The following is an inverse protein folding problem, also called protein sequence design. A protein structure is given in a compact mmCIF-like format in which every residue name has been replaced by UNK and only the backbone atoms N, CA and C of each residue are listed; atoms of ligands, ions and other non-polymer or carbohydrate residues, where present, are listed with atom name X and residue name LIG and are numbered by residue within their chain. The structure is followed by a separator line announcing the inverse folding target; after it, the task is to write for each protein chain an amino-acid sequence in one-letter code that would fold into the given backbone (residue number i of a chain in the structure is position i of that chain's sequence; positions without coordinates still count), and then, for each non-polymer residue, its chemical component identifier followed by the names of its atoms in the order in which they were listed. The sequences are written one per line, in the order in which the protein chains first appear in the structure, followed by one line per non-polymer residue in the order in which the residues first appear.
data_IF_424775527576
#
_entry.id   IF_424775527576
#
_cell.length_a   1.000
_cell.length_b   1.000
_cell.length_c   1.000
_cell.angle_alpha   90.00
_cell.angle_beta   90.00
_cell.angle_gamma   90.00
#
_symmetry.space_group_name_H-M   'P 1'
#
loop_
_entity.id
_entity.type
_entity.pdbx_description
1 polymer ?
#
# COMPACT_ATOMS: atom_id res chain seq x y z
N UNK A 1 5.72 1.53 -4.87
CA UNK A 1 6.51 2.25 -4.69
C UNK A 1 7.36 2.32 -5.98
N UNK A 2 8.17 3.48 -6.27
CA UNK A 2 8.95 3.61 -7.29
C UNK A 2 9.80 4.65 -7.18
N UNK A 3 11.08 4.13 -7.09
CA UNK A 3 12.24 4.45 -7.09
C UNK A 3 12.53 5.61 -5.53
N UNK A 4 12.46 6.51 -5.53
CA UNK A 4 12.44 7.11 -4.15
C UNK A 4 11.11 7.82 -3.34
N UNK A 5 10.01 7.38 -4.32
CA UNK A 5 8.86 7.83 -4.11
C UNK A 5 7.80 6.95 -3.29
N UNK A 6 7.18 6.80 -2.32
CA UNK A 6 6.43 5.85 -1.72
C UNK A 6 4.97 6.56 -1.55
N UNK A 7 3.87 6.01 -1.87
CA UNK A 7 2.57 6.55 -2.22
C UNK A 7 1.63 5.48 -0.98
N UNK A 8 0.85 6.14 0.13
CA UNK A 8 -0.27 5.20 0.85
C UNK A 8 -1.30 5.70 0.80
N UNK A 9 -2.00 4.54 -0.28
CA UNK A 9 -3.35 4.69 -0.36
C UNK A 9 -4.32 4.43 0.86
N UNK A 10 -3.86 3.52 1.76
CA UNK A 10 -4.36 2.92 3.05
C UNK A 10 -3.22 3.40 4.13
N UNK A 11 -3.85 3.69 5.37
CA UNK A 11 -2.95 3.70 6.23
C UNK A 11 -3.42 2.54 7.59
N UNK A 12 -3.10 2.06 8.48
CA UNK A 12 -3.26 1.09 8.89
C UNK A 12 -2.55 1.25 10.61
N UNK A 13 -3.12 2.19 11.57
CA UNK A 13 -1.83 1.98 12.95
C UNK A 13 -1.80 1.01 13.57
N UNK A 14 -0.66 0.41 14.12
CA UNK A 14 -0.33 -0.52 14.82
C UNK A 14 -1.01 -0.88 16.19
N UNK A 15 -1.63 -0.25 16.68
CA UNK A 15 -2.52 0.27 18.02
C UNK A 15 -3.94 -0.46 17.89
N UNK A 16 -3.74 -1.19 16.60
CA UNK A 16 -5.55 -2.35 16.13
C UNK A 16 -6.23 -1.30 15.95
N UNK A 17 -6.31 0.15 15.74
CA UNK A 17 -7.33 0.87 15.62
C UNK A 17 -7.74 0.78 13.78
N UNK A 18 -8.80 1.00 13.12
CA UNK A 18 -9.36 1.03 12.05
C UNK A 18 -8.11 1.67 11.04
N UNK A 19 -8.55 0.87 9.95
CA UNK A 19 -7.73 1.44 8.75
C UNK A 19 -8.04 2.40 8.16
N UNK A 20 -7.38 4.03 7.69
CA UNK A 20 -8.07 5.02 7.46
C UNK A 20 -7.52 4.65 5.82
N UNK A 21 -8.36 4.87 5.27
CA UNK A 21 -8.65 4.90 3.51
C UNK A 21 -8.43 6.74 3.01
N UNK A 22 -7.14 7.01 2.59
CA UNK A 22 -7.13 8.25 2.23
C UNK A 22 -8.04 8.49 0.56
N UNK A 23 -8.63 9.46 0.50
CA UNK A 23 -9.12 9.55 -0.69
C UNK A 23 -8.36 10.65 -1.54
N UNK A 24 -7.24 11.35 -1.04
CA UNK A 24 -6.12 11.77 -1.58
C UNK A 24 -4.82 10.54 -0.96
N UNK A 25 -4.35 9.97 -2.02
CA UNK A 25 -3.08 9.05 -1.53
C UNK A 25 -1.71 10.20 -0.82
N UNK A 26 -1.19 9.85 0.27
CA UNK A 26 -0.23 10.39 0.83
C UNK A 26 0.93 10.01 -0.29
N UNK A 27 1.98 11.26 -0.09
CA UNK A 27 3.25 10.98 -0.94
C UNK A 27 3.72 11.11 -0.34
N UNK A 28 5.37 10.22 -0.07
CA UNK A 28 7.01 10.65 0.67
C UNK A 28 7.88 10.29 -0.33
N UNK A 29 8.63 11.46 -0.02
CA UNK A 29 10.36 10.77 -0.62
C UNK A 29 11.05 10.21 0.22
N UNK A 30 11.21 9.18 0.16
CA UNK A 30 12.23 8.47 1.02
C UNK A 30 13.57 8.53 1.40
N UNK A 31 14.06 9.48 0.09
CA UNK A 31 15.37 9.90 0.28
C UNK A 31 15.61 10.81 0.32
N UNK A 32 14.86 12.14 0.59
CA UNK A 32 15.06 13.10 1.50
C UNK A 32 14.03 12.61 3.21
N UNK A 33 13.12 11.86 2.79
CA UNK A 33 12.01 11.81 4.02
C UNK A 33 12.28 10.37 4.45
N UNK A 34 13.11 9.31 4.78
CA UNK A 34 12.63 8.11 5.00
C UNK A 34 11.76 7.70 6.28
N UNK A 35 11.28 8.68 7.40
CA UNK A 35 10.58 8.72 8.26
C UNK A 35 9.48 9.35 8.17
N UNK A 36 8.63 9.20 6.61
CA UNK A 36 7.40 9.99 5.94
C UNK A 36 6.91 10.34 6.99
N UNK A 37 7.31 11.64 7.21
CA UNK A 37 6.83 13.04 7.96
C UNK A 37 6.17 13.78 7.11
N UNK A 38 6.47 14.41 6.01
CA UNK A 38 6.16 15.35 4.82
C UNK A 38 5.61 14.63 3.74
N UNK A 39 4.00 14.60 3.64
CA UNK A 39 3.24 15.00 2.69
C UNK A 39 3.74 15.60 1.48
N UNK A 40 3.78 15.44 0.11
CA UNK A 40 4.23 15.97 -0.68
C UNK A 40 3.02 15.29 -1.67
N UNK A 41 1.79 15.17 -1.60
CA UNK A 41 0.92 14.63 -2.25
C UNK A 41 0.38 16.07 -3.34
N UNK A 42 0.05 17.16 -2.46
CA UNK A 42 -0.13 18.49 -3.25
C UNK A 42 0.96 18.97 -4.31
N UNK A 43 2.10 18.70 -3.98
CA UNK A 43 3.10 19.39 -4.26
C UNK A 43 3.53 18.64 -5.84
N UNK A 44 3.52 17.40 -5.90
CA UNK A 44 3.90 16.77 -7.26
C UNK A 44 2.58 16.02 -7.41
N UNK A 45 1.67 16.28 -7.92
CA UNK A 45 0.40 15.25 -8.79
C UNK A 45 0.88 14.40 -9.75
N UNK A 46 1.60 15.09 -10.42
CA UNK A 46 2.07 13.57 -11.84
C UNK A 46 2.84 12.80 -10.99
N UNK A 47 3.54 12.72 -10.03
CA UNK A 47 4.20 11.44 -9.24
C UNK A 47 2.94 10.39 -8.98
N UNK A 48 2.02 11.32 -8.54
CA UNK A 48 0.78 10.24 -8.05
C UNK A 48 -0.13 9.76 -9.26
N UNK A 49 -0.08 10.68 -10.16
CA UNK A 49 -0.74 10.02 -11.35
C UNK A 49 0.54 8.81 -11.86
N UNK A 50 1.51 8.32 -11.75
CA UNK A 50 2.13 7.75 -12.29
C UNK A 50 2.17 6.26 -10.96
N UNK A 51 2.65 7.01 -9.86
CA UNK A 51 2.37 5.91 -9.14
C UNK A 51 1.05 5.45 -8.91
N UNK A 52 -0.25 5.70 -9.03
CA UNK A 52 -1.44 5.12 -9.46
C UNK A 52 -1.57 4.20 -10.57
N UNK A 53 -1.34 4.94 -11.46
CA UNK A 53 -0.88 3.58 -13.07
C UNK A 53 0.16 2.41 -12.79
N UNK A 54 0.92 2.66 -11.80
CA UNK A 54 1.72 1.46 -11.61
C UNK A 54 0.99 0.78 -10.56
N UNK A 55 0.43 1.25 -9.81
CA UNK A 55 -0.39 0.18 -8.27
C UNK A 55 -1.63 -0.55 -9.32
N UNK A 56 -2.28 0.60 -10.52
CA UNK A 56 -3.25 -0.24 -11.50
C UNK A 56 -2.58 -1.43 -12.04
N UNK A 57 -1.81 -1.18 -12.59
CA UNK A 57 -1.08 -2.69 -13.66
C UNK A 57 -0.65 -3.48 -12.67
N UNK A 58 -0.06 -3.00 -11.70
CA UNK A 58 0.14 -4.18 -10.95
C UNK A 58 -1.10 -4.96 -10.09
N UNK A 59 -2.18 -4.29 -10.02
CA UNK A 59 -3.33 -5.01 -9.50
C UNK A 59 -3.78 -5.78 -10.71
N UNK A 60 -3.62 -5.23 -12.04
CA UNK A 60 -4.26 -6.18 -13.19
C UNK A 60 -3.63 -7.24 -13.43
N UNK A 61 -2.42 -7.10 -13.25
CA UNK A 61 -1.34 -8.42 -12.87
C UNK A 61 -1.28 -9.37 -12.47
N UNK A 62 -2.24 -9.06 -10.96
CA UNK A 62 -2.27 -9.88 -10.28
C UNK A 62 -3.54 -10.67 -10.31
N UNK A 63 -2.78 -12.37 -10.79
CA UNK A 63 -4.05 -13.51 -10.19
C UNK A 63 -4.50 -14.40 -9.21
N UNK A 64 -5.69 -13.75 -8.77
CA UNK A 64 -6.26 -14.25 -7.32
C UNK A 64 -5.68 -15.77 -7.24
N UNK A 65 -4.69 -16.12 -6.35
CA UNK A 65 -4.46 -17.45 -6.17
C UNK A 65 -5.33 -18.06 -4.84
N UNK A 66 -5.26 -19.32 -4.67
CA UNK A 66 -5.99 -19.88 -3.13
C UNK A 66 -5.57 -19.36 -2.20
N UNK A 67 -6.09 -18.95 -1.22
CA UNK A 67 -5.08 -18.77 -0.09
C UNK A 67 -4.95 -20.22 0.76
N UNK A 68 -3.53 -19.92 1.15
CA UNK A 68 -3.25 -21.65 1.99
C UNK A 68 -2.97 -21.46 2.78
N UNK A 69 -3.29 -20.21 3.95
CA UNK A 69 -3.50 -20.22 5.58
C UNK A 69 -4.99 -20.35 5.51
N UNK A 70 -6.32 -19.96 4.45
CA UNK A 70 -7.83 -20.45 4.67
C UNK A 70 -7.84 -22.24 4.68
N UNK A 71 -6.53 -22.93 4.11
CA UNK A 71 -6.67 -24.08 4.21
C UNK A 71 -6.56 -24.61 5.81
N UNK A 72 -7.36 -24.47 6.76
CA UNK A 72 -7.82 -25.04 7.36
C UNK A 72 -7.55 -26.75 7.15
N UNK A 73 -6.13 -27.34 7.61
CA UNK A 73 -5.79 -28.74 8.15
C UNK A 73 -7.02 -29.23 8.82
N UNK A 74 -8.03 -30.14 8.42
CA UNK A 74 -8.51 -30.98 9.23
C UNK A 74 -7.54 -31.59 10.28
N UNK A 75 -7.81 -31.47 11.92
CA UNK A 75 -7.12 -31.86 12.67
C UNK A 75 -7.87 -33.18 13.15
N UNK A 76 -6.56 -34.39 12.45
CA UNK A 76 -6.75 -35.47 12.21
C UNK A 76 -6.88 -35.68 13.90
N UNK A 77 -7.82 -36.08 14.57
CA UNK A 77 -7.62 -36.77 16.22
C UNK A 77 -6.70 -37.57 16.68
N UNK A 78 -5.94 -37.11 17.15
CA UNK A 78 -5.33 -37.90 18.68
C UNK A 78 -6.04 -37.86 19.85
#
# INVERSE_FOLDING_TARGET
RDGSWKMHLRSRPRSGAKEKIHETPLLYNLDHDPSEKKDLAKKHPQVIERLQKIAEAHRASLVEVENQMERVLPKNGQ
#
